data_IF_997249921413
#
_entry.id   IF_997249921413
#
_cell.length_a   1.000
_cell.length_b   1.000
_cell.length_c   1.000
_cell.angle_alpha   90.00
_cell.angle_beta   90.00
_cell.angle_gamma   90.00
#
_symmetry.space_group_name_H-M   'P 1'
#
loop_
_entity.id
_entity.type
_entity.pdbx_description
1 polymer ?
#
# COMPACT_ATOMS: atom_id res chain seq x y z
N UNK A 1 2.69 -22.90 32.22
CA UNK A 1 1.56 -22.37 31.82
C UNK A 1 2.08 -21.03 30.66
N UNK A 2 2.64 -21.87 29.03
CA UNK A 2 3.24 -21.52 28.57
C UNK A 2 2.00 -20.48 27.52
N UNK A 3 2.89 -19.20 27.90
CA UNK A 3 2.33 -18.32 26.63
C UNK A 3 2.27 -18.64 25.36
N UNK A 4 1.78 -19.43 24.49
CA UNK A 4 1.83 -19.50 23.29
C UNK A 4 1.81 -18.29 22.85
N UNK A 5 2.71 -17.81 22.24
CA UNK A 5 3.08 -16.81 20.96
C UNK A 5 1.63 -17.25 19.76
N UNK A 6 0.58 -16.44 20.23
CA UNK A 6 -0.34 -16.24 18.94
C UNK A 6 0.32 -15.97 17.86
N UNK A 7 0.58 -16.76 16.93
CA UNK A 7 1.16 -16.74 15.94
C UNK A 7 0.02 -16.02 14.93
N UNK A 8 0.24 -14.69 14.51
CA UNK A 8 -0.49 -14.39 13.66
C UNK A 8 -0.68 -15.20 12.25
N UNK A 9 -1.84 -15.20 11.95
CA UNK A 9 -2.26 -15.82 10.80
C UNK A 9 -1.69 -15.46 9.78
N UNK A 10 -1.31 -15.76 8.39
CA UNK A 10 -1.28 -15.72 6.93
C UNK A 10 -1.41 -13.77 6.28
N UNK A 11 -3.03 -14.39 6.50
CA UNK A 11 -3.76 -13.06 6.37
C UNK A 11 -3.31 -11.85 7.30
N UNK A 12 -3.41 -12.00 8.35
CA UNK A 12 -2.76 -10.63 9.46
C UNK A 12 -1.51 -10.14 8.94
N UNK A 13 -0.49 -11.07 8.46
CA UNK A 13 0.60 -10.37 8.71
C UNK A 13 1.12 -9.91 7.19
N UNK A 14 -0.02 -10.55 5.86
CA UNK A 14 0.27 -9.93 4.89
C UNK A 14 -0.73 -8.36 5.04
N UNK A 15 -1.66 -8.37 6.04
CA UNK A 15 -2.54 -7.06 5.31
C UNK A 15 -1.74 -5.58 6.35
N UNK A 16 -1.08 -6.56 7.63
CA UNK A 16 -0.44 -5.46 8.72
C UNK A 16 0.77 -4.86 7.80
N UNK A 17 1.70 -5.75 6.86
CA UNK A 17 2.76 -5.43 5.97
C UNK A 17 2.20 -4.55 5.27
N UNK A 18 1.51 -4.48 4.34
CA UNK A 18 0.68 -4.00 2.98
C UNK A 18 0.41 -2.66 3.89
N UNK A 19 -0.67 -2.62 4.72
CA UNK A 19 -0.96 -1.11 5.70
C UNK A 19 0.31 -0.37 6.07
N UNK A 20 0.88 -1.25 6.87
CA UNK A 20 2.16 -0.65 7.30
C UNK A 20 2.67 0.64 6.45
N UNK A 21 3.23 -0.28 5.33
CA UNK A 21 4.07 0.50 4.11
C UNK A 21 2.92 1.14 3.59
N UNK A 22 1.95 1.13 2.73
CA UNK A 22 1.23 2.04 2.50
C UNK A 22 0.69 3.50 3.23
N UNK A 23 0.95 2.78 4.75
CA UNK A 23 0.57 4.42 5.73
C UNK A 23 1.74 5.27 5.47
N UNK A 24 3.11 4.39 5.13
CA UNK A 24 4.54 5.32 4.98
C UNK A 24 4.26 5.85 3.89
N UNK A 25 4.19 5.30 3.10
CA UNK A 25 3.61 6.32 1.69
C UNK A 25 2.86 7.21 1.66
N UNK A 26 1.88 7.41 2.68
CA UNK A 26 0.81 8.40 2.58
C UNK A 26 1.51 9.57 3.53
N UNK A 27 1.88 9.18 4.54
CA UNK A 27 2.88 9.87 5.38
C UNK A 27 4.15 10.72 4.72
N UNK A 28 4.74 10.12 3.44
CA UNK A 28 5.74 10.99 2.95
C UNK A 28 4.58 11.62 2.04
N UNK A 29 3.75 10.72 1.42
CA UNK A 29 2.84 12.07 0.11
C UNK A 29 2.32 13.48 0.96
N UNK A 30 2.13 13.23 2.20
CA UNK A 30 1.45 14.68 2.66
C UNK A 30 2.57 15.15 2.94
N UNK A 31 3.77 15.19 3.40
CA UNK A 31 4.93 15.26 4.10
C UNK A 31 5.68 16.80 2.54
N UNK A 32 5.53 16.07 1.49
CA UNK A 32 5.88 16.41 0.24
C UNK A 32 5.55 17.28 -0.36
N UNK A 33 3.80 17.64 0.14
CA UNK A 33 2.81 18.66 -0.07
C UNK A 33 3.32 19.86 0.25
N UNK A 34 3.95 19.65 1.93
CA UNK A 34 4.45 20.92 2.62
C UNK A 34 5.53 21.52 2.09
N UNK A 35 5.61 23.00 1.82
CA UNK A 35 6.71 23.40 1.55
C UNK A 35 8.05 24.00 2.53
N UNK A 36 7.92 23.48 3.51
CA UNK A 36 8.23 23.63 4.32
C UNK A 36 10.01 22.65 5.07
N UNK A 37 11.02 23.55 5.08
CA UNK A 37 12.22 22.78 5.36
C UNK A 37 12.72 21.78 6.48
N UNK A 38 11.90 21.84 7.67
CA UNK A 38 12.28 20.70 8.22
C UNK A 38 11.24 19.72 7.89
N UNK A 39 9.94 19.69 7.20
CA UNK A 39 9.59 18.70 6.89
C UNK A 39 9.92 17.70 5.33
N UNK A 40 10.83 18.61 4.98
CA UNK A 40 10.95 18.11 3.46
C UNK A 40 12.23 17.00 4.05
N UNK A 41 12.89 16.94 4.93
CA UNK A 41 14.28 16.20 5.66
C UNK A 41 13.42 14.84 5.86
N UNK A 42 12.32 15.06 6.59
CA UNK A 42 10.95 14.34 7.35
C UNK A 42 10.42 13.04 6.15
N UNK A 43 10.49 13.99 5.31
CA UNK A 43 9.68 12.94 4.17
C UNK A 43 11.16 12.48 3.16
N UNK A 44 12.10 12.82 2.94
CA UNK A 44 13.27 12.01 2.94
C UNK A 44 13.43 10.65 3.30
N UNK A 45 13.48 10.62 4.71
CA UNK A 45 13.57 10.17 5.55
C UNK A 45 12.10 9.19 5.52
N UNK A 46 11.00 9.21 5.34
CA UNK A 46 9.81 8.34 5.10
C UNK A 46 9.99 7.98 3.99
N UNK A 47 10.30 8.71 3.02
CA UNK A 47 10.70 8.12 1.59
C UNK A 47 11.66 7.02 1.06
N UNK A 48 12.45 6.82 2.01
CA UNK A 48 13.91 6.31 2.00
C UNK A 48 13.57 4.72 2.70
N UNK A 49 12.51 5.06 4.23
CA UNK A 49 12.09 3.97 5.09
C UNK A 49 11.09 3.06 3.90
N UNK A 50 9.85 3.91 3.15
CA UNK A 50 8.97 3.51 2.62
C UNK A 50 9.69 2.31 1.30
N UNK A 51 10.96 3.05 0.33
CA UNK A 51 10.90 2.24 -0.37
C UNK A 51 11.51 1.02 -0.26
N UNK A 52 12.49 0.77 0.87
CA UNK A 52 13.31 -0.40 1.25
C UNK A 52 12.24 -1.08 1.99
N UNK A 53 10.89 -1.01 2.54
CA UNK A 53 9.77 -1.68 3.07
C UNK A 53 8.97 -1.98 1.96
N UNK A 54 9.04 -1.22 0.85
CA UNK A 54 8.25 -1.65 -0.68
C UNK A 54 9.01 -2.80 -1.80
N UNK A 55 10.61 -2.28 -1.87
CA UNK A 55 11.54 -4.00 -1.79
C UNK A 55 10.83 -5.26 -1.16
N UNK A 56 11.15 -4.92 0.06
CA UNK A 56 10.56 -6.10 1.05
C UNK A 56 9.22 -7.09 0.62
N UNK A 57 8.24 -5.76 0.60
CA UNK A 57 6.84 -6.71 0.03
C UNK A 57 7.13 -7.32 -1.60
N UNK A 58 7.63 -6.56 -2.20
CA UNK A 58 7.94 -7.69 -3.55
C UNK A 58 8.72 -8.42 -3.58
N UNK A 59 9.52 -8.90 -2.62
CA UNK A 59 10.87 -9.67 -2.90
C UNK A 59 10.47 -11.00 -1.67
N UNK A 60 10.04 -10.77 -0.74
CA UNK A 60 9.50 -11.77 0.00
C UNK A 60 8.28 -12.67 -0.25
N UNK A 61 8.71 -13.95 -0.58
CA UNK A 61 7.74 -14.94 -0.83
C UNK A 61 6.43 -14.69 0.32
N UNK A 62 5.33 -14.54 -0.30
CA UNK A 62 4.28 -14.54 0.90
C UNK A 62 4.08 -15.92 0.57
N UNK A 63 3.97 -16.45 2.22
CA UNK A 63 3.29 -17.29 2.69
C UNK A 63 1.91 -17.35 2.55
N UNK A 64 1.14 -18.53 2.17
CA UNK A 64 -0.01 -18.60 1.85
C UNK A 64 -0.44 -19.88 2.69
N UNK A 65 -1.65 -20.17 3.05
CA UNK A 65 -1.86 -21.16 4.11
C UNK A 65 -2.56 -22.22 3.47
N UNK A 66 -3.37 -21.98 2.57
CA UNK A 66 -4.21 -22.50 1.31
C UNK A 66 -4.03 -21.87 -0.66
N UNK A 67 -4.41 -23.08 -1.35
CA UNK A 67 -4.28 -22.38 -2.48
C UNK A 67 -5.32 -21.08 -2.98
N UNK A 68 -6.55 -20.88 -1.75
CA UNK A 68 -7.82 -20.06 -2.02
C UNK A 68 -7.39 -18.75 -1.34
N UNK A 69 -6.29 -18.93 -0.31
CA UNK A 69 -5.84 -18.06 -0.31
C UNK A 69 -4.94 -17.07 -0.97
N UNK A 70 -4.07 -17.86 -2.03
CA UNK A 70 -3.60 -17.08 -2.94
C UNK A 70 -4.09 -16.78 -3.95
N UNK A 71 -5.47 -17.24 -4.24
CA UNK A 71 -6.62 -16.96 -5.15
C UNK A 71 -6.82 -15.63 -4.43
N UNK A 72 -7.25 -15.06 -3.52
CA UNK A 72 -7.62 -14.08 -2.88
C UNK A 72 -6.62 -13.02 -2.78
N UNK A 73 -5.29 -13.24 -2.82
CA UNK A 73 -4.48 -12.75 -2.71
C UNK A 73 -4.16 -11.59 -4.36
N UNK A 74 -4.25 -13.01 -5.24
CA UNK A 74 -3.95 -12.52 -7.07
C UNK A 74 -5.55 -11.49 -7.45
N UNK A 75 -6.34 -11.96 -6.43
CA UNK A 75 -8.13 -10.66 -6.86
C UNK A 75 -7.93 -9.56 -6.37
N UNK A 76 -7.22 -9.19 -5.05
CA UNK A 76 -7.02 -8.52 -3.99
C UNK A 76 -6.15 -7.86 -5.09
N UNK A 77 -4.93 -8.16 -5.72
CA UNK A 77 -4.04 -7.37 -6.15
C UNK A 77 -4.75 -6.73 -7.91
N UNK A 78 -4.87 -7.37 -8.25
CA UNK A 78 -6.01 -6.95 -9.74
C UNK A 78 -6.87 -6.39 -9.39
N UNK A 79 -7.95 -6.35 -8.75
CA UNK A 79 -8.86 -5.43 -8.75
C UNK A 79 -8.22 -4.08 -7.67
N UNK A 80 -7.55 -4.06 -7.08
CA UNK A 80 -6.34 -2.83 -6.69
C UNK A 80 -5.72 -2.10 -7.69
N UNK A 81 -5.17 -2.84 -8.65
CA UNK A 81 -4.74 -2.58 -10.44
C UNK A 81 -5.77 -1.74 -10.74
N UNK A 82 -7.02 -1.98 -11.03
CA UNK A 82 -7.89 -1.79 -11.85
C UNK A 82 -8.41 -0.17 -11.12
N UNK A 83 -8.27 -0.25 -9.97
CA UNK A 83 -8.89 1.03 -9.39
C UNK A 83 -7.73 1.94 -9.03
N UNK A 84 -6.70 1.58 -9.08
CA UNK A 84 -5.07 2.58 -9.31
C UNK A 84 -5.16 3.14 -10.70
N UNK A 85 -5.45 2.24 -11.41
CA UNK A 85 -5.68 2.57 -13.00
C UNK A 85 -6.51 3.90 -13.41
N UNK A 86 -7.65 3.56 -12.85
CA UNK A 86 -8.67 4.47 -13.07
C UNK A 86 -8.82 6.28 -11.98
N UNK A 87 -7.82 5.97 -10.91
CA UNK A 87 -7.75 7.19 -9.98
C UNK A 87 -6.48 7.64 -10.86
N UNK A 88 -5.88 7.01 -11.18
CA UNK A 88 -4.40 7.49 -12.31
C UNK A 88 -5.32 8.58 -13.68
N UNK A 89 -5.91 7.95 -14.46
CA UNK A 89 -6.80 8.56 -15.05
C UNK A 89 -7.85 9.98 -14.91
N UNK A 90 -8.46 9.83 -13.75
CA UNK A 90 -8.98 10.41 -12.84
C UNK A 90 -8.26 11.87 -13.03
N UNK A 91 -7.35 11.68 -12.38
CA UNK A 91 -6.45 12.86 -11.50
C UNK A 91 -5.76 13.44 -12.98
N UNK A 92 -4.93 12.72 -13.97
CA UNK A 92 -4.34 12.96 -15.17
C UNK A 92 -5.48 13.88 -16.09
N UNK A 93 -6.45 13.60 -15.65
CA UNK A 93 -8.05 14.55 -16.66
C UNK A 93 -8.14 15.80 -16.27
N UNK A 94 -7.92 15.74 -14.59
CA UNK A 94 -8.21 17.09 -14.00
C UNK A 94 -6.80 17.87 -14.04
N UNK A 95 -5.72 17.06 -13.21
CA UNK A 95 -4.49 17.84 -13.87
C UNK A 95 -4.21 18.75 -15.41
N UNK A 96 -4.90 18.28 -16.05
CA UNK A 96 -5.37 19.29 -17.72
C UNK A 96 -5.83 20.29 -17.52
N UNK A 97 -6.99 20.54 -16.49
CA UNK A 97 -7.81 21.59 -16.16
C UNK A 97 -7.17 22.48 -14.95
N UNK A 98 -6.32 21.40 -14.18
CA UNK A 98 -5.84 22.52 -12.97
C UNK A 98 -4.05 22.12 -12.92
N UNK A 99 -3.33 23.41 -12.93
CA UNK A 99 -1.90 23.28 -12.79
C UNK A 99 -1.68 22.56 -11.19
N UNK A 100 -1.96 21.28 -11.61
CA UNK A 100 -1.00 20.59 -9.95
C UNK A 100 0.02 19.88 -10.64
N UNK A 101 1.29 19.42 -10.20
CA UNK A 101 2.35 18.63 -10.38
C UNK A 101 2.32 17.70 -10.33
N UNK A 102 2.10 16.08 -11.15
CA UNK A 102 1.55 14.99 -11.20
C UNK A 102 2.86 14.77 -10.30
N UNK A 103 3.98 14.95 -10.53
CA UNK A 103 4.86 14.26 -9.53
C UNK A 103 4.69 14.73 -7.93
N UNK A 104 4.37 14.87 -7.50
CA UNK A 104 3.48 15.00 -6.55
C UNK A 104 2.71 13.95 -5.71
N UNK A 105 1.44 14.51 -6.89
CA UNK A 105 0.47 12.75 -6.29
C UNK A 105 0.80 11.36 -6.74
N UNK A 106 2.18 10.96 -6.98
CA UNK A 106 2.78 9.74 -7.59
C UNK A 106 3.00 8.62 -5.89
N UNK A 107 3.41 9.71 -4.87
CA UNK A 107 3.25 8.66 -3.81
C UNK A 107 1.69 8.45 -2.57
N UNK A 108 0.99 9.07 -3.72
CA UNK A 108 -0.55 8.70 -3.07
C UNK A 108 -0.63 7.40 -4.09
N UNK A 109 -0.37 7.39 -5.06
CA UNK A 109 -0.61 5.96 -5.92
C UNK A 109 0.19 4.94 -5.15
N UNK A 110 1.60 5.48 -4.75
CA UNK A 110 1.94 4.05 -4.89
C UNK A 110 1.79 3.70 -3.23
N UNK A 111 1.01 4.61 -2.09
CA UNK A 111 -0.02 4.18 -1.01
C UNK A 111 -0.84 3.36 -1.36
N UNK A 112 -2.03 3.86 -2.03
CA UNK A 112 -3.06 3.47 -2.21
C UNK A 112 -2.62 2.06 -3.16
N UNK A 113 -1.71 1.65 -3.84
CA UNK A 113 -1.42 0.20 -4.28
C UNK A 113 -0.62 -0.49 -3.30
N UNK A 114 -0.44 -0.06 -2.07
CA UNK A 114 0.01 -0.85 -1.17
C UNK A 114 -1.38 -1.18 -0.06
N UNK A 115 -2.13 -0.11 0.37
CA UNK A 115 -3.05 -0.07 1.20
C UNK A 115 -4.69 -0.88 0.68
N UNK A 116 -4.79 -0.93 -0.64
CA UNK A 116 -5.77 -1.26 -1.36
C UNK A 116 -5.86 -2.81 -1.26
N UNK A 117 -4.32 -3.78 -1.47
CA UNK A 117 -4.40 -5.02 -1.91
C UNK A 117 -4.55 -5.92 -0.50
N UNK A 118 -3.93 -5.25 0.59
CA UNK A 118 -4.10 -5.16 1.99
C UNK A 118 -5.52 -5.65 2.29
N UNK A 119 -6.15 -4.60 2.60
CA UNK A 119 -7.56 -4.31 2.54
C UNK A 119 -8.86 -5.46 2.07
N UNK A 120 -8.54 -5.13 0.72
CA UNK A 120 -9.36 -5.93 -0.05
C UNK A 120 -9.24 -7.66 0.26
N UNK A 121 -8.11 -8.09 1.12
CA UNK A 121 -7.40 -9.52 0.93
C UNK A 121 -8.37 -9.96 2.48
N UNK A 122 -8.00 -9.41 3.08
CA UNK A 122 -8.92 -9.17 4.63
C UNK A 122 -10.78 -8.91 4.20
N UNK A 123 -10.83 -8.51 3.33
CA UNK A 123 -12.37 -8.93 2.99
C UNK A 123 -12.56 -9.82 2.02
N UNK A 124 -11.69 -10.52 1.40
CA UNK A 124 -11.98 -11.96 0.59
C UNK A 124 -12.17 -12.99 1.25
N UNK A 125 -11.02 -12.94 2.19
CA UNK A 125 -10.95 -14.18 3.27
C UNK A 125 -11.85 -14.02 4.61
N UNK A 126 -12.54 -12.97 4.49
CA UNK A 126 -13.62 -12.54 5.82
C UNK A 126 -15.09 -12.95 4.57
N UNK A 127 -15.28 -13.11 3.62
CA UNK A 127 -16.45 -13.27 3.03
C UNK A 127 -15.91 -14.91 1.92
N UNK A 128 -15.09 -15.47 2.22
CA UNK A 128 -15.24 -16.57 1.57
C UNK A 128 -15.11 -16.83 0.41
N UNK A 129 -14.52 -15.74 -0.72
CA UNK A 129 -15.15 -15.57 -2.03
C UNK A 129 -13.86 -15.52 -3.05
#
# INVERSE_FOLDING_TARGET
MDKEKETLSVTQKYTIRYIINGCLWLLYSISNLVPFKPIRIIGAVLLFVSAICSFYTLLVRQESDDEMSIQHIWAAKSMSLEILLCSMMTVGIISGFISFPFYKAYGFFVAASQILPGLLFLKYEKEGC
#
